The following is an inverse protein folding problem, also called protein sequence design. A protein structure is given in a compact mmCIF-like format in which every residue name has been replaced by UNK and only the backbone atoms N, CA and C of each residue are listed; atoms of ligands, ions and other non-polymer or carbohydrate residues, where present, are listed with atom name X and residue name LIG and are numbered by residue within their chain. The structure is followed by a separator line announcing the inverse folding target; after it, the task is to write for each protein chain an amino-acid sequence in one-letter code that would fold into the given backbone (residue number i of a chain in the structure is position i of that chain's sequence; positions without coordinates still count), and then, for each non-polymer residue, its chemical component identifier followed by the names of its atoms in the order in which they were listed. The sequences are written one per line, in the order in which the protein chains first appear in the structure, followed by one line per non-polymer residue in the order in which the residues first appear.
data_IF_837378581421
#
_entry.id   IF_837378581421
#
_cell.length_a   1.000
_cell.length_b   1.000
_cell.length_c   1.000
_cell.angle_alpha   90.00
_cell.angle_beta   90.00
_cell.angle_gamma   90.00
#
_symmetry.space_group_name_H-M   'P 1'
#
loop_
_entity.id
_entity.type
_entity.pdbx_description
1 polymer ?
#
# COMPACT_ATOMS: atom_id res chain seq x y z
N UNK A 1 74.43 47.14 59.08
CA UNK A 1 74.47 47.23 57.54
C UNK A 1 74.29 45.45 57.35
N UNK A 2 73.17 45.86 56.23
CA UNK A 2 72.75 44.91 55.40
C UNK A 2 72.54 45.36 53.79
N UNK A 3 73.39 44.64 53.54
CA UNK A 3 73.47 44.53 51.70
C UNK A 3 72.97 44.02 50.91
N UNK A 4 72.11 44.11 50.32
CA UNK A 4 71.05 43.29 49.46
C UNK A 4 71.37 43.34 48.21
N UNK A 5 72.01 42.29 47.77
CA UNK A 5 72.18 41.86 46.43
C UNK A 5 70.70 41.37 45.54
N UNK A 6 70.54 42.32 44.79
CA UNK A 6 69.75 41.91 43.83
C UNK A 6 70.33 41.47 42.54
N UNK A 7 70.22 40.03 42.75
CA UNK A 7 70.17 39.41 41.25
C UNK A 7 69.28 39.46 39.64
N UNK A 8 69.40 40.58 39.10
CA UNK A 8 68.54 40.77 38.40
C UNK A 8 68.79 39.23 37.30
N UNK A 9 67.93 38.31 37.55
CA UNK A 9 68.10 37.27 36.36
C UNK A 9 67.23 38.11 35.51
N UNK A 10 67.63 38.09 34.20
CA UNK A 10 67.12 38.08 32.85
C UNK A 10 66.09 36.94 32.32
N UNK A 11 65.27 37.35 32.85
CA UNK A 11 63.59 35.81 31.57
C UNK A 11 63.95 36.57 30.53
N UNK A 12 64.50 35.30 29.41
CA UNK A 12 64.66 35.21 28.40
C UNK A 12 63.22 34.82 28.22
N UNK A 13 61.60 35.76 27.78
CA UNK A 13 60.76 35.01 26.99
C UNK A 13 60.51 34.29 26.45
N UNK A 14 59.76 32.95 26.50
CA UNK A 14 59.79 31.86 26.03
C UNK A 14 59.46 32.14 24.26
N UNK A 15 60.32 31.20 23.65
CA UNK A 15 60.59 31.34 22.22
C UNK A 15 58.74 31.28 21.45
N UNK A 16 58.68 32.39 20.43
CA UNK A 16 57.21 32.56 19.94
C UNK A 16 56.99 30.82 19.01
N UNK A 17 56.03 30.47 19.28
CA UNK A 17 55.48 29.05 18.21
C UNK A 17 55.40 29.23 17.21
N UNK A 18 56.32 29.05 16.22
CA UNK A 18 56.40 29.27 14.93
C UNK A 18 55.85 28.25 13.45
N UNK A 19 55.38 28.24 12.60
CA UNK A 19 54.35 27.13 12.11
C UNK A 19 55.80 26.21 11.24
N UNK A 20 55.83 25.00 11.42
CA UNK A 20 56.68 23.95 11.49
C UNK A 20 56.11 22.92 10.30
N UNK A 21 54.90 22.78 9.66
CA UNK A 21 53.98 22.19 9.09
C UNK A 21 52.23 22.59 8.95
N UNK A 22 51.75 22.06 7.82
CA UNK A 22 50.73 22.37 7.44
C UNK A 22 49.71 20.76 7.58
N UNK A 23 48.68 20.35 8.17
CA UNK A 23 47.78 19.61 7.87
C UNK A 23 46.72 19.97 6.76
N UNK A 24 46.36 19.36 5.82
CA UNK A 24 45.04 19.42 4.75
C UNK A 24 44.10 18.29 5.45
N UNK A 25 42.97 18.92 5.40
CA UNK A 25 41.97 17.91 5.64
C UNK A 25 40.76 18.12 4.41
N UNK A 26 39.58 17.09 3.95
CA UNK A 26 38.03 17.46 3.52
C UNK A 26 37.04 17.08 4.51
N UNK A 27 35.98 17.60 4.24
CA UNK A 27 34.73 17.53 4.76
C UNK A 27 34.43 15.84 4.32
N UNK A 28 34.94 15.46 2.82
CA UNK A 28 34.23 14.03 2.85
C UNK A 28 35.72 13.40 2.01
N UNK A 29 35.61 11.76 2.45
CA UNK A 29 36.80 10.67 1.60
C UNK A 29 36.37 10.42 0.78
N UNK A 30 34.59 9.91 0.42
CA UNK A 30 34.03 8.91 -0.64
C UNK A 30 33.00 9.78 -0.66
N UNK A 31 32.37 10.40 -2.01
CA UNK A 31 31.12 10.67 -2.26
C UNK A 31 30.53 10.05 -3.57
N UNK A 32 29.88 10.72 -4.58
CA UNK A 32 29.12 9.85 -5.62
C UNK A 32 29.69 10.84 -6.40
N UNK A 33 29.91 10.67 -7.83
CA UNK A 33 30.41 11.53 -9.23
C UNK A 33 28.74 12.91 -8.89
N UNK A 34 29.45 14.87 -9.31
CA UNK A 34 28.72 15.14 -9.58
C UNK A 34 28.33 15.78 -7.79
N UNK A 35 29.20 15.45 -7.07
CA UNK A 35 28.99 16.15 -5.81
C UNK A 35 30.28 16.62 -5.48
N UNK A 36 30.54 18.31 -5.05
CA UNK A 36 31.45 18.55 -4.69
C UNK A 36 32.52 18.79 -2.86
N UNK A 37 33.75 18.65 -3.00
CA UNK A 37 34.14 18.18 -1.81
C UNK A 37 35.00 19.96 -1.43
N UNK A 38 35.18 20.14 0.14
CA UNK A 38 35.90 20.73 0.55
C UNK A 38 36.98 20.46 1.29
N UNK A 39 38.25 21.40 1.10
CA UNK A 39 39.41 21.13 1.41
C UNK A 39 39.37 22.44 2.40
N UNK A 40 40.18 21.63 3.72
CA UNK A 40 40.89 22.62 5.13
C UNK A 40 41.90 22.75 4.86
N UNK A 41 43.08 23.50 5.58
CA UNK A 41 44.08 23.67 5.54
C UNK A 41 44.50 24.27 7.02
N UNK A 42 45.31 23.73 8.11
CA UNK A 42 45.73 23.96 9.44
C UNK A 42 47.36 23.87 9.42
N UNK A 43 48.04 24.93 10.39
CA UNK A 43 49.18 24.95 10.50
C UNK A 43 48.97 24.21 11.84
N UNK A 44 50.31 23.36 12.22
CA UNK A 44 50.71 22.98 13.41
C UNK A 44 50.52 23.73 14.85
N UNK A 45 50.30 24.63 14.60
CA UNK A 45 49.77 25.92 15.75
C UNK A 45 48.20 26.09 15.54
N UNK A 46 47.46 24.90 14.97
CA UNK A 46 46.23 25.31 14.68
C UNK A 46 44.97 26.35 13.89
N UNK A 47 45.78 27.33 13.50
CA UNK A 47 45.70 28.14 12.81
C UNK A 47 45.15 27.85 11.80
N UNK A 48 44.27 28.19 10.80
CA UNK A 48 43.22 27.86 9.69
C UNK A 48 43.92 29.10 8.62
N UNK A 49 44.44 28.34 7.61
CA UNK A 49 45.49 28.99 6.75
C UNK A 49 44.84 28.51 5.26
N UNK A 50 43.11 28.11 5.09
CA UNK A 50 42.98 27.61 3.95
C UNK A 50 42.92 28.54 2.78
N UNK A 51 42.12 29.80 2.84
CA UNK A 51 42.32 31.03 1.93
C UNK A 51 43.48 31.77 1.39
N UNK A 52 44.70 31.33 2.16
CA UNK A 52 45.96 31.77 1.53
C UNK A 52 46.71 30.22 0.99
N UNK A 53 46.04 29.31 1.03
CA UNK A 53 47.18 28.05 0.62
C UNK A 53 46.15 28.00 -0.91
N UNK A 54 47.08 26.96 -1.62
CA UNK A 54 46.98 26.98 -2.91
C UNK A 54 46.76 25.08 -2.94
N UNK A 55 45.93 24.39 -3.37
CA UNK A 55 45.48 23.05 -4.06
C UNK A 55 46.04 22.35 -5.30
N UNK A 56 46.28 21.41 -5.33
CA UNK A 56 46.62 20.43 -6.46
C UNK A 56 46.04 19.27 -6.32
N UNK A 57 45.25 18.69 -7.18
CA UNK A 57 43.86 17.16 -7.36
C UNK A 57 45.01 16.74 -8.81
N UNK A 58 45.24 15.30 -8.00
CA UNK A 58 46.45 14.50 -9.03
C UNK A 58 47.45 15.55 -9.68
N UNK A 59 48.06 16.18 -8.81
CA UNK A 59 49.18 17.34 -9.56
C UNK A 59 48.43 18.35 -10.54
N UNK A 60 47.53 18.82 -10.70
CA UNK A 60 47.00 19.69 -11.26
C UNK A 60 46.53 20.64 -10.35
N UNK A 61 46.64 21.88 -10.63
CA UNK A 61 46.28 23.20 -9.76
C UNK A 61 44.88 23.57 -9.67
N UNK A 62 43.60 23.35 -8.41
CA UNK A 62 42.65 24.04 -8.33
C UNK A 62 42.48 25.22 -8.39
N UNK A 63 41.36 26.31 -8.41
CA UNK A 63 40.86 27.71 -7.59
C UNK A 63 40.34 27.00 -6.83
N UNK A 64 40.63 27.85 -5.61
CA UNK A 64 39.68 28.09 -4.27
C UNK A 64 39.55 26.62 -3.30
N UNK A 65 38.97 26.39 -2.58
CA UNK A 65 39.15 25.07 -1.93
C UNK A 65 38.11 24.16 -1.92
N UNK A 66 37.24 24.26 -2.84
CA UNK A 66 36.09 23.22 -3.34
C UNK A 66 36.44 22.61 -4.28
N UNK A 67 36.34 21.59 -4.74
CA UNK A 67 36.70 20.97 -6.08
C UNK A 67 35.44 19.91 -6.26
N UNK A 68 34.70 19.85 -7.38
CA UNK A 68 33.57 18.69 -8.52
C UNK A 68 34.45 17.96 -8.95
N UNK A 69 34.96 16.95 -8.72
CA UNK A 69 35.43 15.66 -10.05
C UNK A 69 34.71 15.43 -11.41
N UNK A 70 35.67 15.44 -12.45
CA UNK A 70 34.71 15.07 -13.30
C UNK A 70 34.49 14.03 -14.15
N UNK A 71 34.55 13.05 -13.02
CA UNK A 71 34.44 11.46 -13.34
C UNK A 71 34.94 11.00 -12.08
N UNK A 72 34.10 9.49 -11.94
CA UNK A 72 34.17 8.87 -10.48
C UNK A 72 35.65 8.26 -11.13
N UNK A 73 36.41 7.86 -9.44
CA UNK A 73 37.85 7.55 -9.64
C UNK A 73 38.53 7.93 -8.60
N UNK A 74 39.70 7.74 -8.51
CA UNK A 74 40.25 8.29 -7.28
C UNK A 74 41.20 9.64 -7.12
N UNK A 75 41.36 10.19 -6.64
CA UNK A 75 41.86 11.38 -6.48
C UNK A 75 42.63 11.84 -5.55
N UNK A 76 43.57 12.71 -5.95
CA UNK A 76 44.72 12.68 -4.67
C UNK A 76 44.98 14.31 -4.19
N UNK A 77 45.12 14.97 -3.13
CA UNK A 77 45.08 16.11 -2.84
C UNK A 77 46.14 16.32 -2.23
N UNK A 78 47.13 17.45 -2.44
CA UNK A 78 48.02 18.21 -1.77
C UNK A 78 47.67 20.09 -1.94
N UNK A 79 47.89 20.26 -0.51
CA UNK A 79 47.74 21.26 -0.27
C UNK A 79 49.57 22.12 0.10
N UNK A 80 49.24 23.56 -0.67
CA UNK A 80 50.50 24.33 -0.46
C UNK A 80 50.29 25.94 0.26
N UNK A 81 51.07 25.77 1.62
CA UNK A 81 51.16 27.02 1.87
C UNK A 81 52.57 27.67 2.81
N UNK A 82 52.96 28.86 2.07
CA UNK A 82 54.24 29.46 1.90
C UNK A 82 55.04 28.40 1.15
N UNK A 83 56.05 27.94 1.87
CA UNK A 83 57.16 27.07 2.32
C UNK A 83 56.89 25.58 2.54
N UNK A 84 55.52 25.37 3.01
CA UNK A 84 55.21 24.16 3.45
C UNK A 84 54.66 23.65 2.40
N UNK A 85 54.55 22.05 2.35
CA UNK A 85 53.22 21.04 1.74
C UNK A 85 53.12 20.63 2.89
N UNK A 86 51.56 20.25 2.45
CA UNK A 86 50.86 19.28 3.48
C UNK A 86 50.99 17.30 3.50
N UNK A 87 49.83 17.00 4.34
CA UNK A 87 49.87 15.44 3.80
C UNK A 87 49.46 15.59 2.52
N UNK A 88 49.40 14.41 2.10
CA UNK A 88 48.26 14.22 0.58
C UNK A 88 47.17 13.26 1.19
N UNK A 89 46.23 13.61 0.96
CA UNK A 89 44.50 12.95 0.83
C UNK A 89 44.61 12.49 -0.25
N UNK A 90 43.35 10.87 0.06
CA UNK A 90 43.12 10.40 -0.99
C UNK A 90 41.14 10.55 -0.91
N UNK A 91 40.99 11.00 -2.37
CA UNK A 91 39.25 10.81 -2.08
C UNK A 91 39.02 9.70 -3.14
N UNK A 92 37.65 8.90 -3.06
CA UNK A 92 36.85 8.26 -3.56
C UNK A 92 35.49 8.80 -4.26
N UNK A 93 35.79 8.83 -5.71
CA UNK A 93 34.44 9.43 -6.51
C UNK A 93 33.82 7.95 -6.61
N UNK A 94 32.83 7.90 -6.62
CA UNK A 94 31.62 6.20 -6.93
C UNK A 94 30.77 6.93 -8.36
N UNK A 95 30.56 5.89 -8.86
CA UNK A 95 29.80 6.45 -10.00
C UNK A 95 28.44 6.32 -9.67
N UNK A 96 27.72 7.31 -10.05
CA UNK A 96 25.88 6.57 -10.12
C UNK A 96 25.32 6.10 -11.05
N UNK A 97 25.07 4.62 -10.37
CA UNK A 97 24.45 3.96 -11.48
C UNK A 97 23.23 4.33 -12.12
N UNK A 98 23.17 4.03 -13.10
CA UNK A 98 21.82 4.74 -14.22
C UNK A 98 21.05 3.14 -14.49
N UNK A 99 19.92 3.35 -14.52
CA UNK A 99 18.73 2.02 -15.11
C UNK A 99 19.29 2.18 -16.72
N UNK A 100 19.30 0.82 -17.24
CA UNK A 100 19.60 0.50 -18.69
C UNK A 100 19.01 -0.17 -19.15
N UNK A 101 18.31 -0.78 -18.37
CA UNK A 101 16.96 -1.88 -18.82
C UNK A 101 16.31 -2.03 -18.07
N UNK A 102 14.62 -2.28 -18.07
CA UNK A 102 13.54 -2.71 -17.21
C UNK A 102 12.89 -4.04 -17.99
N UNK A 103 12.57 -4.94 -16.78
CA UNK A 103 11.53 -5.77 -17.48
C UNK A 103 10.39 -6.19 -16.70
N UNK A 104 9.10 -6.93 -17.74
CA UNK A 104 8.25 -6.88 -16.85
C UNK A 104 7.34 -8.20 -17.42
N UNK A 105 7.34 -8.63 -15.89
CA UNK A 105 6.81 -9.98 -15.50
C UNK A 105 5.04 -9.81 -14.83
N UNK A 106 4.50 -11.15 -15.13
CA UNK A 106 2.96 -10.96 -15.04
C UNK A 106 3.44 -12.57 -13.66
N UNK A 107 2.29 -12.22 -12.50
CA UNK A 107 2.31 -13.57 -11.46
C UNK A 107 1.24 -14.84 -12.01
N UNK A 108 0.71 -14.53 -13.05
CA UNK A 108 0.19 -15.07 -13.80
C UNK A 108 -0.29 -14.95 -15.82
N UNK A 109 0.29 -15.86 -16.45
CA UNK A 109 -0.23 -16.03 -17.83
C UNK A 109 -1.46 -16.14 -18.44
N UNK A 110 -1.91 -17.36 -17.79
CA UNK A 110 -2.71 -17.66 -18.35
C UNK A 110 -4.13 -17.44 -17.44
N UNK A 111 -4.97 -17.20 -17.99
CA UNK A 111 -6.37 -15.94 -17.04
C UNK A 111 -7.46 -16.76 -17.08
N UNK A 112 -8.62 -16.74 -16.39
CA UNK A 112 -9.93 -16.98 -16.64
C UNK A 112 -10.84 -15.34 -16.67
N UNK A 113 -11.84 -15.35 -17.34
CA UNK A 113 -12.37 -13.57 -17.21
C UNK A 113 -12.86 -13.84 -15.61
N UNK A 114 -12.54 -12.40 -15.20
CA UNK A 114 -12.94 -12.12 -13.89
C UNK A 114 -11.69 -12.24 -12.57
N UNK A 115 -10.59 -12.99 -13.50
CA UNK A 115 -9.23 -12.95 -12.77
C UNK A 115 -8.14 -11.76 -12.57
N UNK A 116 -7.64 -11.51 -11.89
CA UNK A 116 -6.38 -10.55 -11.64
C UNK A 116 -5.31 -10.96 -11.80
N UNK A 117 -4.20 -10.28 -12.63
CA UNK A 117 -3.07 -11.00 -12.17
C UNK A 117 -2.37 -9.36 -12.11
N UNK A 118 -0.91 -9.19 -11.51
CA UNK A 118 -0.41 -8.47 -11.22
C UNK A 118 1.00 -8.24 -12.12
N UNK A 119 1.48 -7.26 -12.50
CA UNK A 119 2.97 -7.39 -12.85
C UNK A 119 3.79 -6.21 -12.22
N UNK A 120 5.21 -6.75 -12.17
CA UNK A 120 5.80 -6.59 -11.74
C UNK A 120 7.19 -5.91 -12.87
N UNK A 121 8.08 -5.20 -12.17
CA UNK A 121 8.88 -4.52 -12.96
C UNK A 121 10.21 -4.19 -12.59
N UNK A 122 11.28 -4.85 -12.60
CA UNK A 122 12.57 -4.97 -12.32
C UNK A 122 13.81 -4.40 -13.16
N UNK A 123 14.28 -2.70 -12.99
CA UNK A 123 14.94 -2.40 -13.20
C UNK A 123 16.67 -2.88 -12.91
N UNK A 124 17.36 -3.04 -14.03
CA UNK A 124 19.10 -3.17 -14.08
C UNK A 124 20.13 -2.14 -14.53
N UNK A 125 20.40 -1.97 -13.53
CA UNK A 125 21.66 -0.79 -13.30
C UNK A 125 23.12 -0.91 -14.30
N UNK A 126 23.43 0.01 -14.80
CA UNK A 126 24.99 0.05 -15.14
C UNK A 126 26.13 -0.74 -14.19
N UNK A 127 25.87 -0.80 -13.13
CA UNK A 127 27.12 -1.54 -11.90
C UNK A 127 26.35 -2.91 -12.20
N UNK A 128 25.28 -3.64 -12.34
CA UNK A 128 24.70 -4.79 -12.61
C UNK A 128 23.44 -5.12 -11.66
N UNK A 129 23.57 -4.13 -10.57
CA UNK A 129 22.42 -3.95 -9.73
C UNK A 129 20.60 -3.44 -10.10
N UNK A 130 20.08 -4.48 -9.56
CA UNK A 130 18.54 -4.21 -9.67
C UNK A 130 17.65 -3.86 -8.42
N UNK A 131 16.64 -3.27 -9.15
CA UNK A 131 15.43 -2.89 -8.12
C UNK A 131 14.32 -2.88 -8.84
N UNK A 132 13.65 -3.22 -7.94
CA UNK A 132 11.47 -2.95 -8.07
C UNK A 132 11.45 -1.79 -8.76
N UNK A 133 11.25 -1.37 -9.54
CA UNK A 133 10.69 0.04 -10.52
C UNK A 133 9.20 -0.20 -10.38
N UNK A 134 7.87 -1.29 -10.07
CA UNK A 134 7.04 -2.01 -10.30
C UNK A 134 5.80 -0.22 -10.14
N UNK A 135 6.17 0.26 -9.11
CA UNK A 135 5.41 1.49 -8.54
C UNK A 135 5.72 2.85 -9.12
N UNK A 136 6.98 3.21 -10.23
CA UNK A 136 7.33 3.98 -10.67
C UNK A 136 7.32 4.16 -12.39
N UNK A 137 6.31 2.83 -12.77
CA UNK A 137 6.27 2.49 -13.88
C UNK A 137 5.48 3.29 -14.77
N UNK A 138 5.15 3.74 -16.13
CA UNK A 138 3.71 3.45 -16.32
C UNK A 138 3.04 2.50 -17.36
N UNK A 139 2.00 1.92 -17.22
CA UNK A 139 1.69 0.66 -17.68
C UNK A 139 1.08 0.65 -19.52
N UNK A 140 1.33 -0.38 -20.51
CA UNK A 140 0.51 -0.12 -21.57
C UNK A 140 -0.25 -1.96 -21.42
N UNK A 141 -1.25 -1.59 -21.85
CA UNK A 141 -2.25 -3.11 -21.95
C UNK A 141 -3.18 -2.34 -22.83
N UNK A 142 -2.76 -3.84 -23.91
CA UNK A 142 -3.48 -3.33 -25.14
C UNK A 142 -3.12 -2.31 -26.01
N UNK A 143 -2.24 -1.24 -26.16
CA UNK A 143 -1.92 -0.40 -26.42
C UNK A 143 -2.42 0.73 -25.96
N UNK A 144 -3.40 0.61 -24.78
CA UNK A 144 -3.70 1.82 -23.63
C UNK A 144 -3.06 1.38 -22.88
N UNK A 145 -3.10 3.42 -22.15
CA UNK A 145 -2.38 3.47 -20.88
C UNK A 145 -3.14 3.23 -19.66
N UNK A 146 -2.40 2.44 -18.97
CA UNK A 146 -3.21 2.00 -17.60
C UNK A 146 -2.36 2.42 -16.33
N UNK A 147 -3.23 3.10 -15.45
CA UNK A 147 -2.47 3.60 -14.13
C UNK A 147 -2.31 3.01 -12.81
N UNK A 148 -2.26 1.45 -12.87
CA UNK A 148 -1.65 0.71 -11.60
C UNK A 148 -0.90 -0.75 -12.93
N UNK A 149 -0.83 -1.72 -11.52
CA UNK A 149 0.25 -2.89 -11.98
C UNK A 149 -0.67 -3.76 -11.86
N UNK A 150 -1.72 -4.34 -11.49
CA UNK A 150 -3.18 -5.32 -11.47
C UNK A 150 -4.01 -5.34 -12.59
N UNK A 151 -3.88 -6.12 -12.78
CA UNK A 151 -4.79 -5.86 -14.58
C UNK A 151 -6.12 -7.01 -14.28
N UNK A 152 -7.14 -6.64 -13.94
CA UNK A 152 -8.51 -7.38 -14.54
C UNK A 152 -9.11 -7.69 -15.85
N UNK A 153 -8.69 -9.49 -15.88
CA UNK A 153 -9.44 -9.83 -17.27
C UNK A 153 -10.62 -9.67 -17.62
N UNK A 154 -11.05 -9.13 -18.27
CA UNK A 154 -12.34 -8.56 -18.97
C UNK A 154 -13.10 -9.22 -20.32
N UNK A 155 -11.84 -9.89 -21.01
CA UNK A 155 -12.66 -10.13 -22.67
C UNK A 155 -11.37 -11.66 -22.82
N UNK A 156 -12.03 -12.55 -23.39
CA UNK A 156 -11.36 -13.38 -24.05
C UNK A 156 -10.78 -12.77 -25.44
N UNK A 157 -9.53 -13.60 -25.12
CA UNK A 157 -8.13 -13.65 -26.04
C UNK A 157 -6.88 -13.58 -25.57
N UNK A 158 -5.98 -13.01 -26.73
CA UNK A 158 -5.08 -12.57 -25.91
C UNK A 158 -4.60 -10.91 -25.93
N UNK A 159 -3.94 -10.75 -24.99
CA UNK A 159 -3.81 -9.38 -23.95
C UNK A 159 -2.30 -9.20 -23.99
N UNK A 160 -2.02 -8.03 -24.59
CA UNK A 160 -0.35 -7.20 -24.58
C UNK A 160 0.02 -6.98 -23.53
N UNK A 161 1.21 -6.76 -22.64
CA UNK A 161 1.71 -5.60 -21.71
C UNK A 161 2.82 -5.47 -22.00
N UNK A 162 2.97 -3.69 -21.70
CA UNK A 162 4.08 -3.47 -21.61
C UNK A 162 4.59 -2.32 -20.34
N UNK A 163 5.43 -1.84 -19.71
CA UNK A 163 5.98 -0.91 -19.20
C UNK A 163 6.78 -0.49 -19.69
N UNK A 164 6.87 1.43 -19.11
CA UNK A 164 7.77 2.11 -19.58
C UNK A 164 7.79 3.08 -18.23
N UNK A 165 9.52 3.23 -17.91
CA UNK A 165 9.66 3.96 -17.06
C UNK A 165 11.24 4.88 -17.71
N UNK A 166 10.70 6.02 -17.41
CA UNK A 166 11.65 7.04 -18.28
C UNK A 166 11.42 7.21 -19.69
N UNK A 167 12.76 7.06 -20.36
CA UNK A 167 13.22 7.05 -21.47
C UNK A 167 12.73 5.24 -22.08
N UNK A 168 12.58 4.34 -21.66
CA UNK A 168 13.02 2.60 -20.73
C UNK A 168 11.47 2.38 -21.42
N UNK A 169 11.72 1.50 -22.24
CA UNK A 169 10.74 0.49 -22.77
C UNK A 169 10.77 -1.36 -22.43
N UNK A 170 10.17 -1.99 -21.25
CA UNK A 170 10.49 -3.13 -21.07
C UNK A 170 10.09 -4.47 -22.23
N UNK A 171 10.57 -5.51 -22.34
CA UNK A 171 9.86 -6.31 -22.56
C UNK A 171 8.33 -6.35 -22.96
N UNK A 172 7.30 -6.89 -24.06
CA UNK A 172 6.60 -7.19 -24.21
C UNK A 172 5.99 -8.49 -23.55
N UNK A 173 4.96 -8.80 -22.48
CA UNK A 173 4.30 -9.85 -22.17
C UNK A 173 3.09 -10.31 -23.10
N UNK A 174 2.51 -11.48 -23.38
CA UNK A 174 1.10 -11.59 -23.50
C UNK A 174 0.60 -12.89 -22.71
N UNK A 175 -0.78 -12.50 -21.97
CA UNK A 175 -1.93 -13.09 -21.24
C UNK A 175 -2.56 -13.27 -21.95
N UNK A 176 -2.84 -14.76 -21.90
CA UNK A 176 -3.82 -15.72 -22.42
C UNK A 176 -4.98 -15.92 -21.59
N UNK A 177 -6.64 -14.84 -22.16
CA UNK A 177 -7.73 -14.73 -21.69
C UNK A 177 -8.57 -16.25 -21.89
N UNK A 178 -9.47 -16.76 -20.73
CA UNK A 178 -10.34 -18.03 -21.16
C UNK A 178 -10.96 -17.70 -20.43
N UNK A 179 -12.76 -18.20 -20.90
CA UNK A 179 -13.90 -18.13 -20.29
C UNK A 179 -13.85 -19.30 -18.94
N UNK A 180 -14.73 -18.74 -18.41
CA UNK A 180 -14.85 -19.61 -17.19
C UNK A 180 -15.70 -20.75 -17.37
N UNK A 181 -15.30 -21.99 -16.36
CA UNK A 181 -16.05 -22.89 -16.50
C UNK A 181 -16.51 -22.85 -15.27
N UNK A 182 -18.40 -23.54 -15.07
CA UNK A 182 -19.00 -23.55 -14.27
C UNK A 182 -19.03 -25.05 -13.46
N UNK A 183 -18.90 -24.82 -11.86
CA UNK A 183 -18.83 -26.31 -11.05
C UNK A 183 -20.54 -26.37 -11.38
N UNK A 184 -20.73 -27.96 -10.34
CA UNK A 184 -21.71 -28.68 -10.47
C UNK A 184 -22.57 -27.97 -9.17
N UNK A 185 -22.10 -27.27 -8.41
CA UNK A 185 -22.58 -27.08 -7.15
C UNK A 185 -21.42 -25.94 -6.60
N UNK A 186 -21.61 -24.69 -5.80
CA UNK A 186 -20.90 -24.21 -5.02
C UNK A 186 -21.01 -24.04 -3.51
N UNK A 187 -19.49 -23.73 -2.94
CA UNK A 187 -19.65 -23.61 -1.65
C UNK A 187 -20.64 -22.38 -0.84
N UNK A 188 -21.39 -22.62 0.23
CA UNK A 188 -21.93 -21.89 0.72
C UNK A 188 -21.39 -20.93 1.75
N UNK A 189 -21.96 -19.53 1.21
CA UNK A 189 -21.22 -18.54 2.05
C UNK A 189 -22.08 -17.68 2.55
N UNK A 190 -21.69 -17.12 3.60
CA UNK A 190 -23.47 -16.07 4.75
C UNK A 190 -21.87 -14.80 4.75
N UNK A 191 -23.63 -13.79 5.01
CA UNK A 191 -22.71 -12.93 5.45
C UNK A 191 -23.82 -12.14 7.01
N UNK A 192 -22.71 -11.01 7.70
CA UNK A 192 -23.45 -10.55 8.99
C UNK A 192 -23.57 -8.86 7.77
N UNK A 193 -25.09 -8.64 7.97
CA UNK A 193 -24.33 -7.43 8.50
C UNK A 193 -24.93 -6.56 10.15
N UNK A 194 -23.94 -5.81 10.37
CA UNK A 194 -23.75 -5.12 11.52
C UNK A 194 -23.93 -3.46 11.90
N UNK A 195 -25.05 -3.20 12.27
CA UNK A 195 -25.36 -2.11 12.04
C UNK A 195 -25.06 -1.01 13.39
N UNK A 196 -24.53 0.05 13.23
CA UNK A 196 -23.15 0.34 14.57
C UNK A 196 -22.71 1.80 14.29
N UNK A 197 -22.23 2.37 15.13
CA UNK A 197 -21.40 3.04 15.57
C UNK A 197 -20.82 3.59 16.35
N UNK A 198 -19.43 4.41 16.28
CA UNK A 198 -18.45 4.57 16.88
C UNK A 198 -18.80 5.39 18.33
N UNK A 199 -19.95 6.45 18.53
CA UNK A 199 -20.82 6.33 19.88
C UNK A 199 -21.46 5.57 20.39
N UNK A 200 -21.54 3.93 20.06
CA UNK A 200 -22.41 3.20 20.94
C UNK A 200 -21.60 1.77 21.22
N UNK A 201 -21.74 2.51 22.92
CA UNK A 201 -20.78 1.59 23.71
C UNK A 201 -21.17 0.38 24.08
N UNK A 202 -22.51 -0.26 23.26
CA UNK A 202 -22.52 -1.89 23.24
C UNK A 202 -21.84 -2.46 22.50
N UNK A 203 -21.48 -1.80 20.76
CA UNK A 203 -21.55 -2.17 19.69
C UNK A 203 -19.87 -2.90 19.57
N UNK A 204 -19.22 -3.14 20.43
CA UNK A 204 -17.75 -3.54 20.68
C UNK A 204 -17.88 -5.36 20.55
N UNK A 205 -19.31 -4.99 21.53
CA UNK A 205 -19.85 -6.79 21.66
C UNK A 205 -19.54 -7.51 20.19
N UNK A 206 -20.74 -6.89 19.35
CA UNK A 206 -20.63 -7.15 17.77
C UNK A 206 -19.46 -7.05 17.18
N UNK A 207 -19.05 -6.53 17.21
CA UNK A 207 -17.35 -6.57 16.61
C UNK A 207 -16.67 -7.73 16.73
N UNK A 208 -16.69 -7.93 18.30
CA UNK A 208 -15.62 -8.97 18.84
C UNK A 208 -16.46 -10.16 18.14
N UNK A 209 -17.98 -10.45 18.39
CA UNK A 209 -18.37 -11.46 17.52
C UNK A 209 -17.91 -12.02 16.36
N UNK A 210 -17.89 -10.72 15.38
CA UNK A 210 -17.01 -10.42 13.98
C UNK A 210 -15.78 -11.67 13.86
N UNK A 211 -15.00 -10.92 14.96
CA UNK A 211 -13.34 -11.53 15.29
C UNK A 211 -13.62 -12.82 15.52
N UNK A 212 -14.69 -13.42 15.93
CA UNK A 212 -14.60 -15.07 16.71
C UNK A 212 -15.20 -15.54 15.21
N UNK A 213 -16.00 -14.86 14.51
CA UNK A 213 -16.26 -15.69 13.18
C UNK A 213 -15.48 -16.32 12.79
N UNK A 214 -14.71 -15.03 12.05
CA UNK A 214 -13.42 -14.82 11.35
C UNK A 214 -12.48 -15.29 11.70
N UNK A 215 -12.22 -16.29 13.28
CA UNK A 215 -11.43 -16.94 13.75
C UNK A 215 -11.62 -18.54 13.33
N UNK A 216 -12.92 -18.62 12.80
CA UNK A 216 -13.51 -20.08 12.86
C UNK A 216 -13.62 -20.40 11.65
N UNK A 217 -14.03 -19.06 10.48
CA UNK A 217 -14.60 -19.69 9.37
C UNK A 217 -13.95 -18.20 8.58
N UNK A 218 -13.33 -18.73 6.91
CA UNK A 218 -13.64 -17.76 6.14
C UNK A 218 -14.69 -17.32 5.15
N UNK A 219 -15.52 -18.22 5.43
CA UNK A 219 -16.66 -18.37 4.46
C UNK A 219 -18.31 -17.23 4.70
N UNK A 220 -17.54 -16.74 5.71
CA UNK A 220 -18.92 -15.16 6.48
C UNK A 220 -17.91 -14.12 6.17
N UNK A 221 -18.69 -12.80 5.71
CA UNK A 221 -18.04 -12.16 5.41
C UNK A 221 -19.12 -10.73 6.11
N UNK A 222 -18.26 -9.70 7.09
CA UNK A 222 -19.17 -9.32 7.28
C UNK A 222 -18.94 -7.84 6.59
N UNK A 223 -20.12 -7.12 7.45
CA UNK A 223 -21.16 -5.36 6.33
C UNK A 223 -21.23 -4.74 7.54
N UNK A 224 -20.45 -3.62 8.13
CA UNK A 224 -20.22 -2.20 8.99
C UNK A 224 -20.93 -1.55 8.20
N UNK A 225 -22.71 -1.21 8.75
CA UNK A 225 -22.98 0.01 8.44
C UNK A 225 -23.48 0.97 9.61
N UNK A 226 -22.26 2.05 9.61
CA UNK A 226 -22.29 2.93 10.43
C UNK A 226 -22.99 3.76 10.16
N UNK A 227 -23.87 4.35 11.15
CA UNK A 227 -24.28 5.29 12.09
C UNK A 227 -24.75 6.22 12.88
N UNK A 228 -24.52 7.75 12.58
CA UNK A 228 -24.44 8.38 13.85
C UNK A 228 -22.85 8.73 13.69
N UNK A 229 -22.10 8.38 12.70
CA UNK A 229 -20.55 8.77 12.97
C UNK A 229 -19.66 9.42 11.64
N UNK A 230 -18.71 9.39 11.68
CA UNK A 230 -17.89 9.98 10.52
C UNK A 230 -17.86 8.96 9.26
N UNK A 231 -17.94 7.93 9.26
CA UNK A 231 -18.16 6.93 9.11
C UNK A 231 -19.30 6.38 8.04
N UNK A 232 -20.94 7.10 8.64
CA UNK A 232 -22.05 7.40 7.77
C UNK A 232 -21.83 8.18 6.81
N UNK A 233 -22.57 7.38 5.71
CA UNK A 233 -23.15 7.58 4.73
C UNK A 233 -24.37 7.25 4.02
N UNK A 234 -24.74 7.51 2.69
CA UNK A 234 -26.08 7.04 2.34
C UNK A 234 -26.88 5.89 1.96
N UNK A 235 -25.95 4.98 1.45
CA UNK A 235 -25.57 3.60 1.61
C UNK A 235 -26.26 2.90 3.09
N UNK A 236 -25.22 3.33 4.24
CA UNK A 236 -25.45 2.45 5.71
C UNK A 236 -26.98 3.39 5.86
N UNK A 237 -27.17 4.70 5.82
CA UNK A 237 -28.48 5.19 6.24
C UNK A 237 -29.66 4.41 5.50
N UNK A 238 -29.49 4.27 4.13
CA UNK A 238 -30.44 3.63 3.17
C UNK A 238 -30.99 2.16 3.90
N UNK A 239 -29.65 1.44 3.89
CA UNK A 239 -29.65 0.41 4.09
C UNK A 239 -30.56 0.11 5.75
N UNK A 240 -29.81 0.93 6.58
CA UNK A 240 -30.50 0.88 8.45
C UNK A 240 -32.24 1.23 7.90
N UNK A 241 -32.82 1.83 7.03
CA UNK A 241 -34.29 2.49 6.62
C UNK A 241 -34.70 1.17 6.03
N UNK A 242 -34.09 0.13 4.99
CA UNK A 242 -34.86 -0.98 4.80
C UNK A 242 -35.21 -2.11 5.19
N UNK A 243 -34.29 -2.30 6.60
CA UNK A 243 -34.21 -2.90 7.40
C UNK A 243 -34.86 -2.77 9.02
N UNK A 244 -35.19 -1.53 9.20
CA UNK A 244 -36.69 -0.87 10.27
C UNK A 244 -35.19 -0.98 11.41
N UNK A 245 -33.97 -0.40 11.49
CA UNK A 245 -33.38 -0.78 12.37
C UNK A 245 -33.45 0.43 13.40
N UNK A 246 -33.94 0.29 14.36
CA UNK A 246 -34.54 1.34 15.41
C UNK A 246 -32.97 1.68 16.81
N UNK A 247 -32.09 0.31 17.22
CA UNK A 247 -31.14 0.11 17.91
C UNK A 247 -30.43 -0.58 17.42
N UNK A 248 -29.42 -0.48 18.50
CA UNK A 248 -27.61 -0.58 18.43
C UNK A 248 -27.31 -1.31 19.37
N UNK A 249 -25.98 -1.84 19.25
CA UNK A 249 -25.91 -2.65 18.01
C UNK A 249 -27.00 -3.42 17.72
N UNK A 250 -27.19 -3.45 16.65
CA UNK A 250 -28.08 -4.76 15.25
C UNK A 250 -27.37 -5.32 14.29
N UNK A 251 -27.34 -6.32 14.68
CA UNK A 251 -26.97 -7.66 13.42
C UNK A 251 -28.03 -8.57 13.22
N UNK A 252 -27.45 -8.82 11.69
CA UNK A 252 -28.76 -9.72 11.31
C UNK A 252 -27.51 -10.56 10.12
N UNK A 253 -27.77 -12.02 10.18
CA UNK A 253 -27.47 -13.20 9.83
C UNK A 253 -28.01 -13.34 8.13
N UNK A 254 -27.28 -13.39 6.78
CA UNK A 254 -28.13 -13.17 5.75
C UNK A 254 -28.84 -12.36 5.74
N UNK A 255 -29.36 -11.56 6.01
CA UNK A 255 -30.40 -10.73 6.01
C UNK A 255 -31.92 -10.72 6.65
N UNK A 256 -31.77 -12.42 6.71
CA UNK A 256 -33.32 -12.97 7.16
C UNK A 256 -33.56 -13.29 8.41
N UNK A 257 -32.31 -13.05 9.48
CA UNK A 257 -32.40 -13.74 11.10
C UNK A 257 -31.33 -12.66 11.81
N UNK A 258 -32.07 -12.02 12.89
CA UNK A 258 -31.31 -10.97 13.59
C UNK A 258 -30.04 -12.07 14.18
N UNK A 259 -29.05 -11.85 14.36
CA UNK A 259 -28.06 -12.38 15.40
C UNK A 259 -28.08 -12.31 17.19
N UNK A 260 -28.53 -13.80 17.52
CA UNK A 260 -28.95 -14.13 19.01
C UNK A 260 -27.90 -13.45 19.74
N UNK A 261 -28.70 -12.36 20.89
CA UNK A 261 -27.93 -12.32 21.66
C UNK A 261 -27.67 -13.07 23.06
N UNK A 262 -26.28 -13.11 23.71
CA UNK A 262 -25.40 -12.29 23.24
C UNK A 262 -24.56 -12.39 21.97
N UNK A 263 -24.13 -12.05 20.91
CA UNK A 263 -23.55 -12.57 19.52
C UNK A 263 -22.04 -13.34 20.12
N UNK A 264 -21.17 -13.24 21.05
CA UNK A 264 -20.01 -13.32 21.10
C UNK A 264 -20.21 -15.16 21.80
N UNK A 265 -21.52 -15.46 22.37
CA UNK A 265 -22.15 -16.85 22.94
C UNK A 265 -22.85 -17.94 21.42
N UNK A 266 -22.90 -17.00 20.37
CA UNK A 266 -23.84 -17.31 19.40
C UNK A 266 -23.42 -17.70 17.48
N UNK A 267 -21.73 -17.64 17.86
CA UNK A 267 -20.71 -17.47 16.67
C UNK A 267 -21.87 -18.61 15.81
N UNK A 268 -21.68 -19.75 16.17
CA UNK A 268 -22.26 -20.94 15.63
C UNK A 268 -23.49 -20.50 14.61
N UNK A 269 -24.53 -19.29 15.13
CA UNK A 269 -25.56 -19.24 13.80
C UNK A 269 -24.82 -18.04 12.99
N UNK A 270 -23.84 -18.18 13.05
CA UNK A 270 -23.27 -17.29 11.35
C UNK A 270 -22.32 -18.49 10.83
N UNK A 271 -21.81 -18.97 11.75
CA UNK A 271 -20.94 -20.39 10.95
C UNK A 271 -21.84 -21.35 10.27
N UNK A 272 -22.81 -21.48 11.32
CA UNK A 272 -23.72 -22.93 10.31
C UNK A 272 -24.35 -22.52 9.49
N UNK A 273 -24.18 -21.11 8.53
CA UNK A 273 -25.46 -20.30 7.89
C UNK A 273 -24.23 -20.30 6.69
N UNK A 274 -23.15 -20.87 6.79
CA UNK A 274 -22.07 -20.57 5.52
C UNK A 274 -21.61 -22.23 5.55
N UNK A 275 -22.68 -23.20 5.90
CA UNK A 275 -22.45 -24.64 5.93
C UNK A 275 -23.18 -25.49 4.44
N UNK A 276 -22.26 -26.14 3.74
CA UNK A 276 -22.73 -26.98 2.88
C UNK A 276 -22.83 -26.12 1.34
N UNK A 277 -23.32 -26.64 0.82
CA UNK A 277 -22.96 -26.39 -0.76
C UNK A 277 -24.22 -25.26 -1.33
N UNK A 278 -24.60 -24.75 -2.43
CA UNK A 278 -25.65 -24.26 -3.02
C UNK A 278 -25.88 -24.26 -4.73
N UNK A 279 -26.73 -24.01 -5.09
CA UNK A 279 -26.57 -24.03 -6.53
C UNK A 279 -26.78 -22.68 -7.09
N UNK A 280 -26.39 -21.43 -6.48
CA UNK A 280 -25.94 -20.42 -6.80
C UNK A 280 -24.51 -19.87 -6.71
N UNK A 281 -23.84 -19.29 -7.35
CA UNK A 281 -22.39 -19.19 -7.11
C UNK A 281 -21.89 -17.60 -7.76
N UNK A 282 -20.57 -17.69 -6.88
CA UNK A 282 -19.77 -15.84 -7.26
C UNK A 282 -18.69 -16.13 -7.30
N UNK A 283 -18.19 -15.31 -8.66
CA UNK A 283 -16.63 -15.03 -8.82
C UNK A 283 -16.39 -13.21 -9.15
N UNK A 284 -15.29 -12.74 -8.24
CA UNK A 284 -15.29 -11.55 -7.70
C UNK A 284 -13.88 -11.35 -8.59
N UNK A 285 -13.42 -10.27 -9.36
CA UNK A 285 -12.42 -9.52 -10.01
C UNK A 285 -12.34 -8.21 -9.12
N UNK A 286 -11.07 -7.62 -8.86
CA UNK A 286 -11.22 -6.33 -8.45
C UNK A 286 -9.40 -5.27 -9.12
N UNK A 287 -9.70 -4.46 -10.08
CA UNK A 287 -8.41 -3.89 -9.91
C UNK A 287 -8.19 -2.42 -10.26
N UNK A 288 -7.17 -2.00 -9.68
CA UNK A 288 -7.08 -0.48 -9.79
C UNK A 288 -6.63 0.11 -10.93
N UNK A 289 -7.20 1.24 -11.34
CA UNK A 289 -6.46 2.18 -12.29
C UNK A 289 -7.16 3.61 -12.14
N UNK A 290 -5.95 4.07 -11.29
CA UNK A 290 -5.93 4.90 -10.21
C UNK A 290 -6.74 4.90 -9.40
N UNK A 291 -7.74 6.09 -9.21
CA UNK A 291 -8.73 6.15 -8.23
C UNK A 291 -10.00 5.55 -8.72
N UNK A 292 -9.94 4.82 -10.03
CA UNK A 292 -10.76 3.92 -10.20
C UNK A 292 -11.03 2.43 -10.21
N UNK A 293 -11.88 1.65 -9.49
CA UNK A 293 -11.49 0.53 -8.84
C UNK A 293 -12.79 -0.15 -10.36
N UNK A 294 -12.03 -0.95 -10.79
CA UNK A 294 -12.75 -1.59 -11.88
C UNK A 294 -12.90 -2.92 -11.42
N UNK A 295 -14.71 -3.43 -11.21
CA UNK A 295 -15.17 -4.86 -10.59
C UNK A 295 -15.63 -5.61 -12.07
N UNK A 296 -15.10 -6.82 -11.45
CA UNK A 296 -16.00 -7.51 -12.99
C UNK A 296 -16.79 -8.70 -11.72
N UNK A 297 -18.13 -9.31 -11.57
CA UNK A 297 -18.54 -10.36 -11.15
C UNK A 297 -19.33 -11.10 -12.34
N UNK A 298 -18.80 -12.55 -11.67
CA UNK A 298 -19.55 -13.67 -12.29
C UNK A 298 -20.71 -14.35 -11.57
N UNK A 299 -22.37 -14.22 -12.03
CA UNK A 299 -22.87 -15.13 -11.45
C UNK A 299 -22.88 -16.45 -12.10
N UNK A 300 -23.09 -17.47 -11.20
CA UNK A 300 -22.93 -18.92 -11.78
C UNK A 300 -24.79 -19.61 -11.09
N UNK A 301 -24.74 -20.70 -12.00
CA UNK A 301 -26.31 -21.36 -11.84
C UNK A 301 -25.95 -22.42 -12.16
N UNK A 302 -26.17 -23.86 -11.11
CA UNK A 302 -26.37 -25.03 -11.55
C UNK A 302 -27.78 -25.48 -11.86
N UNK A 303 -28.61 -24.42 -10.79
CA UNK A 303 -29.89 -25.14 -11.46
C UNK A 303 -30.46 -23.72 -11.80
N UNK A 304 -31.74 -23.82 -12.30
CA UNK A 304 -32.66 -22.37 -12.44
C UNK A 304 -33.22 -21.72 -10.92
N UNK A 305 -32.76 -20.26 -10.22
CA UNK A 305 -33.17 -20.27 -9.19
C UNK A 305 -34.14 -18.67 -9.71
N UNK A 306 -35.53 -18.74 -10.30
CA UNK A 306 -35.95 -17.26 -10.45
C UNK A 306 -36.00 -15.90 -9.57
N UNK A 307 -35.94 -15.22 -9.68
CA UNK A 307 -36.39 -13.82 -8.94
C UNK A 307 -35.03 -13.49 -8.41
N UNK A 308 -33.42 -13.94 -8.65
CA UNK A 308 -32.29 -13.61 -8.06
C UNK A 308 -32.19 -12.54 -8.43
N UNK A 309 -30.98 -11.53 -7.45
CA UNK A 309 -30.96 -10.29 -7.55
C UNK A 309 -29.33 -10.06 -7.29
N UNK A 310 -28.26 -9.23 -7.59
CA UNK A 310 -26.99 -9.20 -7.49
C UNK A 310 -26.79 -7.75 -6.75
N UNK A 311 -26.53 -7.79 -5.64
CA UNK A 311 -26.01 -6.56 -4.65
C UNK A 311 -23.99 -7.14 -4.60
N UNK A 312 -23.85 -5.67 -4.71
CA UNK A 312 -22.40 -5.36 -4.89
C UNK A 312 -22.20 -3.92 -4.10
N UNK A 313 -21.11 -4.12 -2.86
CA UNK A 313 -20.86 -3.34 -2.07
C UNK A 313 -18.92 -3.47 -2.21
N UNK A 314 -18.73 -1.78 -2.07
CA UNK A 314 -17.26 -1.30 -1.35
C UNK A 314 -17.50 -1.47 -0.10
N UNK A 315 -16.29 -2.24 0.92
CA UNK A 315 -16.15 -1.67 2.00
C UNK A 315 -14.39 -1.65 2.33
N UNK A 316 -14.40 -1.09 3.38
CA UNK A 316 -13.03 -0.34 3.94
C UNK A 316 -12.69 -0.78 5.15
N UNK A 317 -11.34 -1.31 4.92
CA UNK A 317 -11.24 -1.93 6.55
C UNK A 317 -9.65 -0.94 7.07
N UNK A 318 -9.55 -1.05 8.15
CA UNK A 318 -8.39 -0.74 8.88
C UNK A 318 -8.51 1.03 8.91
N UNK A 319 -9.74 1.32 9.47
CA UNK A 319 -9.64 2.94 9.86
C UNK A 319 -9.66 3.15 11.11
N UNK A 320 -8.80 3.68 11.34
CA UNK A 320 -8.75 4.42 13.11
C UNK A 320 -9.80 5.26 13.60
N UNK A 321 -10.61 4.79 14.67
CA UNK A 321 -11.72 6.05 15.05
C UNK A 321 -11.66 5.28 16.51
N UNK A 322 -12.28 6.69 17.70
CA UNK A 322 -12.17 5.87 18.81
C UNK A 322 -13.34 5.43 19.13
N UNK A 323 -13.77 4.44 19.78
CA UNK A 323 -15.00 3.69 19.96
C UNK A 323 -15.34 3.53 21.62
N UNK A 324 -16.51 4.19 21.60
CA UNK A 324 -17.62 3.91 23.27
C UNK A 324 -17.34 2.49 23.48
N UNK A 325 -17.24 2.01 24.06
CA UNK A 325 -16.96 0.97 25.02
C UNK A 325 -17.57 1.01 26.55
N UNK A 326 -18.45 -0.31 26.72
CA UNK A 326 -19.50 -0.64 27.59
C UNK A 326 -19.06 -2.04 28.03
N UNK A 327 -18.06 -2.61 26.98
CA UNK A 327 -18.19 -4.04 27.56
C UNK A 327 -16.58 -4.26 28.20
N UNK A 328 -16.33 -5.80 28.51
CA UNK A 328 -14.80 -5.87 28.91
C UNK A 328 -14.11 -5.97 27.82
N UNK A 329 -14.70 -6.42 26.39
CA UNK A 329 -13.98 -6.91 25.34
C UNK A 329 -12.98 -5.50 24.68
N UNK A 330 -11.77 -6.15 24.43
CA UNK A 330 -10.90 -4.84 24.10
C UNK A 330 -9.99 -4.28 24.77
N UNK A 331 -9.46 -5.48 26.20
CA UNK A 331 -9.04 -4.73 27.10
C UNK A 331 -9.93 -4.08 27.98
N UNK A 332 -11.04 -3.73 28.24
CA UNK A 332 -12.12 -3.03 28.51
C UNK A 332 -11.83 -1.70 28.90
N UNK A 333 -12.40 -0.85 29.76
CA UNK A 333 -12.35 0.98 29.46
C UNK A 333 -13.59 1.54 28.62
N UNK A 334 -13.92 2.48 29.18
CA UNK A 334 -15.25 3.21 28.48
C UNK A 334 -14.52 3.82 26.72
N UNK A 335 -13.63 4.11 26.32
CA UNK A 335 -13.42 4.18 25.44
C UNK A 335 -11.98 3.93 24.89
N UNK A 336 -12.51 3.24 23.65
CA UNK A 336 -10.87 2.59 22.86
C UNK A 336 -10.24 3.49 21.93
N UNK A 337 -9.59 4.63 22.06
CA UNK A 337 -8.76 5.26 21.48
C UNK A 337 -8.53 5.52 20.12
N UNK A 338 -8.01 4.15 19.61
CA UNK A 338 -7.55 3.61 18.06
C UNK A 338 -8.07 2.33 17.79
N UNK A 339 -9.52 2.28 18.00
CA UNK A 339 -10.25 1.45 17.39
C UNK A 339 -10.13 0.98 16.14
N UNK A 340 -9.74 0.06 15.59
CA UNK A 340 -9.39 -0.06 14.08
C UNK A 340 -11.00 -0.93 14.05
N UNK A 341 -11.82 -0.05 12.90
CA UNK A 341 -12.88 -0.21 11.93
C UNK A 341 -12.92 -1.21 10.66
N UNK A 342 -13.34 -1.82 10.42
CA UNK A 342 -13.42 -3.16 9.65
C UNK A 342 -14.42 -3.40 8.53
N UNK A 343 -14.41 -3.53 7.56
CA UNK A 343 -15.87 -3.98 6.60
C UNK A 343 -16.89 -2.88 6.67
N UNK A 344 -16.16 -1.51 6.70
CA UNK A 344 -17.26 -0.59 6.46
C UNK A 344 -17.57 0.20 5.12
N UNK A 345 -18.75 -0.46 5.06
CA UNK A 345 -19.75 -0.02 3.67
C UNK A 345 -19.34 1.51 3.70
N UNK A 346 -18.91 1.70 1.99
CA UNK A 346 -18.43 2.54 1.45
C UNK A 346 -19.57 3.32 0.72
N UNK A 347 -19.67 2.33 -0.50
CA UNK A 347 -20.44 1.93 -1.54
C UNK A 347 -20.94 1.32 -2.05
N UNK A 348 -22.68 1.45 -2.58
CA UNK A 348 -23.08 0.47 -3.20
C UNK A 348 -23.13 0.89 -4.74
N UNK A 349 -22.55 -0.42 -6.00
CA UNK A 349 -22.56 -0.16 -6.95
C UNK A 349 -23.70 -0.63 -7.76
N UNK A 350 -24.71 -1.44 -6.78
CA UNK A 350 -26.34 -1.62 -7.35
C UNK A 350 -27.30 -1.25 -6.13
N UNK A 351 -28.58 -1.28 -6.61
CA UNK A 351 -29.34 -1.03 -5.27
C UNK A 351 -29.26 -1.82 -4.14
N UNK A 352 -29.55 -1.80 -3.24
CA UNK A 352 -29.07 -2.16 -1.71
C UNK A 352 -30.07 -3.43 -1.30
N UNK A 353 -31.11 -3.82 -1.95
CA UNK A 353 -31.62 -4.61 -2.51
C UNK A 353 -31.72 -5.98 -3.36
N UNK A 354 -30.80 -5.23 -4.14
CA UNK A 354 -30.00 -5.60 -5.73
C UNK A 354 -30.96 -5.02 -6.89
N UNK A 355 -29.84 -5.34 -7.88
CA UNK A 355 -30.50 -5.22 -9.14
C UNK A 355 -30.75 -6.55 -9.89
N UNK A 356 -31.79 -6.45 -10.79
CA UNK A 356 -32.31 -7.93 -11.16
C UNK A 356 -31.17 -8.64 -12.44
N UNK A 357 -30.85 -9.63 -12.42
CA UNK A 357 -29.80 -9.91 -13.17
C UNK A 357 -30.42 -11.11 -14.37
N UNK A 358 -30.16 -10.85 -15.63
CA UNK A 358 -30.72 -10.95 -16.96
C UNK A 358 -31.08 -12.64 -16.98
N UNK A 359 -29.39 -13.36 -16.62
CA UNK A 359 -29.55 -14.79 -16.99
C UNK A 359 -29.46 -15.32 -15.64
N UNK A 360 -30.44 -16.31 -14.84
CA UNK A 360 -30.57 -16.77 -13.86
C UNK A 360 -30.36 -18.69 -13.81
N UNK A 361 -29.67 -18.89 -15.16
CA UNK A 361 -29.66 -20.51 -15.54
C UNK A 361 -28.49 -20.90 -16.24
N UNK A 362 -27.22 -20.45 -15.51
CA UNK A 362 -25.38 -20.43 -16.19
C UNK A 362 -24.78 -19.20 -15.90
N UNK A 363 -24.09 -18.90 -16.61
CA UNK A 363 -22.84 -17.95 -16.40
C UNK A 363 -23.71 -16.49 -16.99
N UNK A 364 -23.04 -15.58 -15.88
CA UNK A 364 -23.13 -14.12 -16.32
C UNK A 364 -22.18 -12.84 -16.17
N UNK A 365 -21.46 -12.60 -16.90
CA UNK A 365 -20.45 -11.36 -16.34
C UNK A 365 -21.12 -10.06 -16.00
N UNK A 366 -21.05 -9.04 -15.12
CA UNK A 366 -21.56 -8.10 -14.49
C UNK A 366 -20.24 -7.25 -14.45
N UNK A 367 -20.03 -6.05 -15.30
CA UNK A 367 -18.70 -5.05 -14.91
C UNK A 367 -19.64 -3.81 -14.46
N UNK A 368 -18.38 -3.31 -13.39
CA UNK A 368 -18.47 -2.31 -12.45
C UNK A 368 -16.96 -1.27 -12.77
N UNK A 369 -17.43 0.49 -13.16
CA UNK A 369 -16.34 1.26 -12.84
C UNK A 369 -17.00 2.25 -11.84
N UNK A 370 -15.81 1.72 -10.39
CA UNK A 370 -16.03 2.93 -9.63
C UNK A 370 -15.34 3.63 -8.89
N UNK A 371 -15.29 4.80 -8.81
CA UNK A 371 -14.78 6.28 -8.46
C UNK A 371 -14.93 5.98 -7.47
N UNK A 372 -13.73 6.08 -6.35
CA UNK A 372 -13.49 5.59 -4.78
C UNK A 372 -13.15 7.03 -4.55
N UNK A 373 -12.91 7.92 -4.99
CA UNK A 373 -12.42 9.59 -4.34
C UNK A 373 -13.78 10.07 -3.86
N UNK A 374 -14.77 9.76 -4.97
CA UNK A 374 -16.03 10.30 -4.51
C UNK A 374 -16.82 9.73 -3.28
N UNK A 375 -16.73 8.79 -2.69
CA UNK A 375 -17.38 7.99 -1.70
C UNK A 375 -16.53 7.70 -0.67
N UNK A 376 -15.98 8.68 -0.15
CA UNK A 376 -15.44 8.89 1.37
C UNK A 376 -14.56 7.73 1.74
N UNK A 377 -14.21 6.79 0.63
CA UNK A 377 -12.74 5.77 1.26
C UNK A 377 -11.43 6.49 1.61
N UNK A 378 -10.97 6.56 2.58
CA UNK A 378 -9.82 7.09 3.25
C UNK A 378 -8.53 6.66 2.65
N UNK A 379 -8.56 4.84 1.96
CA UNK A 379 -7.33 4.51 1.80
C UNK A 379 -7.82 3.19 0.92
N UNK A 380 -7.58 3.48 -0.21
CA UNK A 380 -8.09 2.47 -1.81
C UNK A 380 -7.65 1.14 -1.78
N UNK A 381 -6.22 0.64 -1.28
CA UNK A 381 -5.69 -0.38 -0.88
C UNK A 381 -6.25 -1.03 0.35
N UNK A 382 -6.65 -0.74 0.89
CA UNK A 382 -7.90 -1.31 2.17
C UNK A 382 -9.53 -1.50 1.76
N UNK A 383 -9.92 -1.40 0.33
CA UNK A 383 -10.73 -1.67 0.06
C UNK A 383 -11.00 -3.17 -0.66
N UNK A 384 -12.32 -3.85 -0.34
CA UNK A 384 -12.37 -4.88 -1.10
C UNK A 384 -14.00 -4.68 -1.75
N UNK A 385 -14.58 -5.28 -2.30
CA UNK A 385 -15.29 -5.70 -2.79
C UNK A 385 -16.26 -6.96 -2.46
N UNK A 386 -17.23 -7.03 -1.90
CA UNK A 386 -19.09 -7.91 -1.54
C UNK A 386 -19.70 -7.94 -2.39
N UNK A 387 -19.88 -9.27 -3.11
CA UNK A 387 -21.11 -9.70 -3.74
C UNK A 387 -22.07 -10.75 -3.46
N UNK A 388 -23.20 -10.20 -3.48
CA UNK A 388 -24.70 -11.07 -2.56
C UNK A 388 -25.24 -11.22 -3.89
N UNK A 389 -25.57 -12.43 -3.67
CA UNK A 389 -27.22 -12.67 -4.79
C UNK A 389 -28.21 -13.15 -3.58
N UNK A 390 -28.69 -12.34 -3.76
CA UNK A 390 -30.51 -12.36 -3.08
C UNK A 390 -31.51 -12.81 -3.62
N UNK A 391 -32.39 -13.37 -3.05
CA UNK A 391 -33.86 -13.24 -3.37
C UNK A 391 -34.62 -12.05 -3.80
N UNK A 392 -35.92 -12.51 -4.39
CA UNK A 392 -36.58 -11.30 -4.84
C UNK A 392 -36.88 -10.07 -4.12
N UNK A 393 -36.86 -10.18 -3.22
CA UNK A 393 -36.82 -9.43 -2.15
C UNK A 393 -36.12 -7.98 -1.79
N UNK A 394 -35.22 -8.92 -1.92
CA UNK A 394 -33.33 -8.49 -1.16
C UNK A 394 -33.49 -8.56 0.16
N UNK A 395 -34.12 -9.79 0.77
CA UNK A 395 -34.08 -9.45 2.29
C UNK A 395 -33.43 -11.09 2.54
N UNK A 396 -33.02 -12.47 1.83
CA UNK A 396 -32.27 -13.37 2.00
C UNK A 396 -31.17 -12.83 0.99
N UNK A 397 -30.22 -13.83 1.43
CA UNK A 397 -29.17 -14.01 1.02
C UNK A 397 -28.84 -15.39 0.35
N UNK A 398 -28.23 -15.63 -0.59
CA UNK A 398 -28.59 -17.09 -1.07
C UNK A 398 -27.10 -17.23 -1.12
N UNK A 399 -26.10 -16.64 -1.56
CA UNK A 399 -24.66 -16.85 -1.58
C UNK A 399 -23.81 -15.68 -1.62
N UNK A 400 -22.63 -15.10 -1.40
CA UNK A 400 -22.06 -14.37 -0.91
C UNK A 400 -20.10 -14.68 -1.54
N UNK A 401 -19.63 -13.99 -2.16
CA UNK A 401 -18.35 -13.45 -2.53
C UNK A 401 -17.55 -12.24 -2.13
N UNK A 402 -16.58 -12.52 -1.76
CA UNK A 402 -15.66 -11.69 -1.92
C UNK A 402 -14.38 -10.98 -1.93
N UNK A 403 -13.60 -10.30 -2.36
CA UNK A 403 -12.31 -10.05 -2.84
C UNK A 403 -11.42 -8.69 -2.56
N UNK A 404 -10.65 -8.60 -2.10
CA UNK A 404 -10.07 -7.61 -1.96
C UNK A 404 -9.22 -6.90 -2.98
N UNK A 405 -9.11 -5.31 -3.26
CA UNK A 405 -8.73 -4.82 -4.36
C UNK A 405 -7.32 -5.52 -4.89
N UNK A 406 -7.47 -5.64 -6.22
CA UNK A 406 -5.89 -5.93 -7.00
C UNK A 406 -6.36 -7.03 -6.60
N UNK A 407 -7.41 -8.28 -6.43
CA UNK A 407 -7.08 -9.46 -6.52
C UNK A 407 -8.76 -10.40 -7.12
N UNK A 408 -8.87 -11.18 -6.93
CA UNK A 408 -9.82 -11.92 -7.78
C UNK A 408 -9.87 -13.10 -7.07
N UNK A 409 -11.21 -13.45 -6.44
CA UNK A 409 -12.02 -15.06 -6.11
C UNK A 409 -12.69 -15.45 -7.00
N UNK A 410 -12.43 -16.88 -7.37
CA UNK A 410 -13.07 -17.93 -8.36
C UNK A 410 -14.72 -18.42 -7.77
N UNK A 411 -15.14 -18.42 -8.30
CA UNK A 411 -15.87 -20.07 -8.61
C UNK A 411 -15.14 -21.12 -7.56
N UNK A 412 -15.96 -21.32 -6.39
CA UNK A 412 -15.49 -22.73 -5.24
C UNK A 412 -16.96 -23.23 -5.29
#
# INVERSE_FOLDING_TARGET
SCSSDESGGTVTPPPTPTVTSIVLSSDKSSFDEGESVVFAVKTNLNTTVTSESSFTVNGTSISGNTYTPPSPGNYTIVATHSTFTSNQISLTVNEVATVTSIEITSSELALAIGQVTNFTVVATFSDGSTEDKTADCQYVVNSAVFNGNSYLATTVGAVTAKATFSSLTSNEITLQVSDVSLPSSYTKKAIIEDYTGTWCGWCPRVSYAIDLVEAETDKVFAVGAHIGDAMENTYSSALKNAFDVTGYPTAYVNRAAKWDYPQPSNVAQAVNAAQGSTNVGLAVGASLDGNTMNVLVSTGFSESVSGTKLVVFVLEDGIIASQSNYTSYYGGGSNLSNFEHNHVLRYAATDLLGDNITNSTGLEHLSFAINLSSNGVANVENTGVLALLVDASGKVVLNAQYTKVNQSTSFD
#
